data_IF_552186201934
#
_entry.id   IF_552186201934
#
_cell.length_a   1.000
_cell.length_b   1.000
_cell.length_c   1.000
_cell.angle_alpha   90.00
_cell.angle_beta   90.00
_cell.angle_gamma   90.00
#
_symmetry.space_group_name_H-M   'P 1'
#
loop_
_entity.id
_entity.type
_entity.pdbx_description
1 polymer ?
#
# COMPACT_ATOMS: atom_id res chain seq x y z
N UNK A 1 3.58 -11.16 7.75
CA UNK A 1 2.61 -11.30 6.68
C UNK A 1 2.98 -9.94 5.13
N UNK A 2 3.86 -10.24 4.42
CA UNK A 2 4.07 -9.03 3.52
C UNK A 2 2.81 -8.94 2.12
N UNK A 3 2.02 -8.69 2.06
CA UNK A 3 1.11 -8.62 0.50
C UNK A 3 1.00 -7.54 -0.62
N UNK A 4 1.80 -7.66 -1.27
CA UNK A 4 2.31 -6.87 -2.53
C UNK A 4 0.48 -6.58 -3.65
N UNK A 5 -0.30 -7.82 -3.00
CA UNK A 5 -1.71 -7.07 -3.83
C UNK A 5 -2.42 -6.25 -2.58
N UNK A 6 -2.02 -5.86 -1.63
CA UNK A 6 -2.35 -5.17 -0.86
C UNK A 6 -3.62 -5.92 -0.38
N UNK A 7 -3.90 -6.90 0.16
CA UNK A 7 -4.99 -8.08 0.82
C UNK A 7 -6.01 -7.99 0.12
N UNK A 8 -6.04 -8.15 -1.14
CA UNK A 8 -7.24 -8.21 -2.44
C UNK A 8 -7.69 -9.71 -2.29
N UNK A 9 -6.64 -10.88 -1.72
CA UNK A 9 -7.46 -12.37 -2.04
C UNK A 9 -8.02 -12.47 0.08
N UNK A 10 -9.39 -13.39 -0.53
CA UNK A 10 -10.50 -13.50 0.74
C UNK A 10 -9.10 -14.38 1.43
N UNK A 11 -8.94 -15.68 0.68
CA UNK A 11 -7.71 -16.92 0.95
C UNK A 11 -6.73 -16.45 2.05
N UNK A 12 -6.18 -15.34 1.73
CA UNK A 12 -4.91 -14.71 2.32
C UNK A 12 -5.62 -13.64 3.54
N UNK A 13 -6.72 -13.51 3.50
CA UNK A 13 -7.52 -12.55 4.70
C UNK A 13 -8.14 -13.70 5.91
N UNK A 14 -8.02 -14.82 5.60
CA UNK A 14 -8.21 -15.91 6.71
C UNK A 14 -6.94 -16.56 7.29
N UNK A 15 -6.46 -16.65 6.15
CA UNK A 15 -4.87 -17.34 6.61
C UNK A 15 -4.28 -16.08 7.57
N UNK A 16 -3.80 -15.14 7.69
CA UNK A 16 -3.93 -13.70 8.04
C UNK A 16 -4.74 -13.55 9.53
N UNK A 17 -5.82 -13.75 9.40
CA UNK A 17 -6.80 -14.18 10.86
C UNK A 17 -6.21 -15.04 11.74
N UNK A 18 -6.01 -16.40 10.78
CA UNK A 18 -5.76 -17.44 11.88
C UNK A 18 -4.47 -17.53 12.63
N UNK A 19 -3.43 -16.65 12.11
CA UNK A 19 -2.08 -16.61 12.60
C UNK A 19 -1.63 -15.30 12.84
N UNK A 20 -2.43 -14.58 12.91
CA UNK A 20 -2.87 -13.03 13.60
C UNK A 20 -0.98 -12.06 13.27
N UNK A 21 -0.25 -12.17 12.15
CA UNK A 21 0.71 -11.98 11.65
C UNK A 21 0.69 -10.19 11.65
N UNK A 22 1.86 -9.77 11.89
CA UNK A 22 2.08 -8.27 11.66
C UNK A 22 2.27 -8.17 10.10
N UNK A 23 1.51 -7.68 9.59
CA UNK A 23 0.56 -7.23 8.06
C UNK A 23 1.49 -6.00 7.53
N UNK A 24 1.82 -6.61 6.29
CA UNK A 24 2.17 -5.26 5.53
C UNK A 24 1.24 -4.89 4.33
N UNK A 25 0.44 -4.17 4.58
CA UNK A 25 -0.44 -3.43 3.83
C UNK A 25 0.29 -2.41 2.55
N UNK A 26 0.58 -3.03 1.16
CA UNK A 26 1.34 -1.98 0.15
C UNK A 26 -0.02 -1.75 -0.70
N UNK A 27 0.17 -0.09 -0.77
CA UNK A 27 -0.72 0.46 -1.87
C UNK A 27 0.31 -0.05 -3.78
N UNK A 28 -0.98 -0.80 -4.20
CA UNK A 28 -0.47 -0.65 -5.81
C UNK A 28 -1.90 -0.64 -6.89
N UNK A 29 -1.76 0.33 -7.61
CA UNK A 29 -3.27 0.56 -8.90
C UNK A 29 -3.13 -0.11 -9.51
N UNK A 30 -2.47 -1.17 -10.21
CA UNK A 30 -2.97 -2.21 -10.96
C UNK A 30 -1.88 -3.47 -10.60
N UNK A 31 -2.57 -4.55 -11.04
CA UNK A 31 -1.49 -6.03 -10.79
C UNK A 31 -0.15 -5.79 -11.43
N UNK A 32 0.91 -6.47 -11.26
CA UNK A 32 1.97 -6.37 -11.76
C UNK A 32 1.99 -6.88 -13.14
N UNK A 33 1.36 -7.42 -13.82
CA UNK A 33 1.29 -7.86 -15.23
C UNK A 33 0.99 -6.38 -15.98
N UNK A 34 0.16 -5.84 -15.10
CA UNK A 34 0.09 -4.40 -16.00
C UNK A 34 0.20 -2.96 -15.87
N UNK A 35 1.32 -3.10 -14.51
CA UNK A 35 1.73 -2.25 -13.79
C UNK A 35 2.57 -0.84 -14.60
N UNK A 36 3.05 -1.10 -15.46
CA UNK A 36 3.61 0.11 -16.55
C UNK A 36 2.84 0.68 -17.53
N UNK A 37 1.84 0.00 -18.20
CA UNK A 37 1.03 0.69 -18.99
C UNK A 37 0.00 1.95 -18.72
N UNK A 38 -0.43 3.16 -19.23
CA UNK A 38 -1.11 4.18 -18.24
C UNK A 38 -1.43 4.21 -17.15
N UNK A 39 -0.06 4.25 -16.31
CA UNK A 39 -0.38 4.73 -15.25
C UNK A 39 -0.77 6.19 -15.25
N UNK A 40 -1.61 6.38 -14.48
CA UNK A 40 -2.66 7.49 -14.65
C UNK A 40 -3.38 7.94 -13.16
N UNK A 41 -3.03 9.34 -12.24
CA UNK A 41 -3.52 9.23 -11.17
C UNK A 41 -4.72 10.85 -11.41
N UNK A 42 -5.74 11.03 -11.15
CA UNK A 42 -6.26 11.72 -11.30
C UNK A 42 -5.75 13.10 -9.67
N UNK A 43 -5.93 12.72 -8.64
CA UNK A 43 -4.75 13.01 -7.21
C UNK A 43 -4.40 11.71 -6.87
N UNK A 44 -2.94 11.75 -6.60
CA UNK A 44 -1.88 10.50 -6.05
C UNK A 44 -2.35 10.19 -4.65
N UNK A 45 -2.29 11.09 -3.83
CA UNK A 45 -2.62 11.37 -2.51
C UNK A 45 -4.37 11.13 -2.16
N UNK A 46 -5.24 11.72 -3.00
CA UNK A 46 -6.11 11.46 -2.37
C UNK A 46 -6.61 9.72 -2.66
N UNK A 47 -6.11 9.00 -4.09
CA UNK A 47 -6.70 7.55 -4.16
C UNK A 47 -5.63 7.07 -3.10
N UNK A 48 -4.19 7.32 -2.96
CA UNK A 48 -3.97 6.15 -1.91
C UNK A 48 -4.20 6.52 -0.87
N UNK A 49 -4.91 8.02 -0.18
CA UNK A 49 -6.05 8.37 1.23
C UNK A 49 -7.16 6.99 1.06
N UNK A 50 -7.89 6.96 0.09
CA UNK A 50 -9.21 6.11 -0.21
C UNK A 50 -8.65 4.82 0.07
N UNK A 51 -7.76 4.30 -0.32
CA UNK A 51 -7.47 2.84 -0.46
C UNK A 51 -6.95 2.22 0.76
N UNK A 52 -6.02 3.28 1.38
CA UNK A 52 -5.18 3.15 2.63
C UNK A 52 -6.48 3.19 3.79
N UNK A 53 -7.76 3.41 3.58
CA UNK A 53 -8.67 3.95 4.70
C UNK A 53 -9.50 2.54 4.28
N UNK A 54 -9.93 1.94 3.32
CA UNK A 54 -10.99 0.77 2.99
C UNK A 54 -10.34 -0.13 3.06
N UNK A 55 -8.79 -0.52 2.89
CA UNK A 55 -8.20 -1.70 3.09
C UNK A 55 -7.81 -2.21 4.66
N UNK A 56 -7.35 -0.92 5.33
CA UNK A 56 -7.53 -0.60 6.88
C UNK A 56 -8.99 -1.16 7.34
N UNK A 57 -10.06 -0.77 6.98
CA UNK A 57 -11.30 -1.02 7.70
C UNK A 57 -11.55 -2.61 7.10
N UNK A 58 -11.58 -3.43 5.91
CA UNK A 58 -11.14 -4.36 6.12
C UNK A 58 -10.82 -5.22 6.88
N UNK A 59 -8.84 -5.13 7.08
CA UNK A 59 -8.24 -5.74 7.68
C UNK A 59 -8.75 -5.56 9.14
N UNK A 60 -9.40 -4.40 9.83
CA UNK A 60 -9.75 -4.36 11.36
C UNK A 60 -11.34 -5.08 11.39
N UNK A 61 -12.33 -5.76 10.20
CA UNK A 61 -13.38 -6.76 10.46
C UNK A 61 -12.40 -8.27 10.12
N UNK A 62 -10.92 -8.63 9.70
CA UNK A 62 -10.68 -9.65 10.18
C UNK A 62 -9.74 -9.62 11.61
N UNK A 63 -9.70 -9.05 12.44
CA UNK A 63 -8.94 -8.53 13.93
C UNK A 63 -7.82 -8.44 13.25
N UNK A 64 -7.37 -8.01 12.55
CA UNK A 64 -5.59 -7.75 11.92
C UNK A 64 -5.31 -6.14 12.18
N UNK A 65 -4.70 -6.27 13.43
CA UNK A 65 -4.36 -4.96 13.94
C UNK A 65 -2.96 -4.14 13.76
N UNK A 66 -2.16 -5.72 14.23
CA UNK A 66 -0.57 -4.98 13.88
C UNK A 66 -0.24 -4.74 11.92
N UNK A 67 -0.59 -3.86 11.67
CA UNK A 67 -0.50 -3.26 10.11
C UNK A 67 0.52 -2.22 10.11
N UNK A 68 1.60 -2.85 9.29
CA UNK A 68 2.78 -1.60 8.83
C UNK A 68 2.07 -0.86 7.20
N UNK A 69 2.14 0.10 6.73
CA UNK A 69 1.71 0.47 5.41
C UNK A 69 2.75 0.73 4.80
N UNK A 70 2.87 0.49 3.66
CA UNK A 70 3.45 0.07 2.13
C UNK A 70 3.58 1.28 1.27
N UNK A 71 3.59 2.65 1.08
CA UNK A 71 3.30 3.70 -0.28
C UNK A 71 3.64 2.85 -1.69
N UNK A 72 4.11 1.80 -1.40
CA UNK A 72 4.95 0.71 -3.07
C UNK A 72 5.10 2.26 -3.86
N UNK A 73 6.06 2.30 -3.65
CA UNK A 73 7.47 3.17 -3.84
C UNK A 73 7.92 2.04 -5.69
N UNK A 74 7.52 2.92 -7.16
CA UNK A 74 7.93 2.40 -7.95
C UNK A 74 7.05 1.09 -8.96
N UNK A 75 5.95 0.79 -7.75
CA UNK A 75 4.57 0.20 -7.93
C UNK A 75 3.34 1.08 -9.11
N UNK A 76 3.38 0.58 -10.22
CA UNK A 76 2.54 1.48 -11.21
C UNK A 76 2.28 3.54 -10.64
N UNK A 77 3.80 4.04 -10.69
CA UNK A 77 3.67 5.12 -10.25
C UNK A 77 4.95 5.84 -11.38
N UNK A 78 4.78 7.44 -11.76
CA UNK A 78 5.87 8.13 -12.26
C UNK A 78 6.77 8.55 -11.73
N UNK A 79 7.81 8.68 -12.09
CA UNK A 79 9.00 9.37 -11.40
C UNK A 79 8.46 10.58 -10.58
N UNK A 80 7.79 11.50 -11.23
CA UNK A 80 7.13 12.60 -10.70
C UNK A 80 6.19 12.72 -9.48
N UNK A 81 5.21 11.23 -9.62
CA UNK A 81 4.62 10.77 -8.29
C UNK A 81 5.47 10.30 -7.13
N UNK A 82 6.30 9.25 -7.54
CA UNK A 82 7.67 8.73 -6.36
C UNK A 82 8.23 10.02 -5.77
N UNK A 83 8.71 10.85 -6.31
CA UNK A 83 9.50 11.89 -5.82
C UNK A 83 8.46 12.54 -4.98
N UNK A 84 7.46 12.99 -5.23
CA UNK A 84 6.42 13.70 -4.74
C UNK A 84 6.03 12.82 -3.32
N UNK A 85 5.75 11.72 -3.29
CA UNK A 85 5.41 10.74 -2.07
C UNK A 85 6.98 10.42 -1.25
N UNK A 86 7.83 10.83 -1.62
CA UNK A 86 9.36 11.29 -0.86
C UNK A 86 8.99 12.23 -0.39
N UNK A 87 8.83 13.43 -1.42
CA UNK A 87 8.86 14.67 -0.17
C UNK A 87 7.44 14.85 0.71
N UNK A 88 6.56 13.72 0.99
CA UNK A 88 5.20 14.40 1.26
C UNK A 88 5.20 12.82 2.23
N UNK A 89 6.09 12.38 2.48
CA UNK A 89 6.03 11.22 3.58
C UNK A 89 5.14 11.08 4.68
N UNK A 90 5.37 12.20 5.58
CA UNK A 90 4.35 12.17 6.72
C UNK A 90 3.08 12.54 6.47
N UNK A 91 2.73 12.67 5.13
CA UNK A 91 1.14 12.63 5.04
C UNK A 91 0.55 11.61 5.37
N UNK A 92 1.32 10.10 5.53
CA UNK A 92 0.32 8.99 5.65
C UNK A 92 0.81 8.55 7.07
N UNK A 93 1.46 9.39 8.19
CA UNK A 93 1.21 9.39 9.11
C UNK A 93 0.39 9.69 10.26
N UNK A 94 -0.67 10.46 9.49
CA UNK A 94 -1.86 10.36 10.24
C UNK A 94 -2.62 9.17 10.43
N UNK A 95 -2.34 8.18 9.63
CA UNK A 95 -3.43 6.80 9.60
C UNK A 95 -3.00 6.20 10.91
N UNK A 96 -1.90 6.58 11.88
CA UNK A 96 -1.01 6.46 12.97
C UNK A 96 -0.74 4.70 12.98
N UNK A 97 -0.08 4.38 11.59
CA UNK A 97 0.78 3.19 11.76
C UNK A 97 2.00 3.61 11.36
N UNK A 98 2.96 2.83 11.54
CA UNK A 98 4.29 2.72 10.76
C UNK A 98 4.24 2.42 9.38
N UNK A 99 5.26 3.26 9.26
CA UNK A 99 5.37 3.42 7.20
C UNK A 99 6.80 2.74 7.02
N UNK A 100 6.62 1.77 6.22
CA UNK A 100 7.64 1.07 5.08
C UNK A 100 7.99 1.71 3.85
N UNK A 101 9.18 2.27 3.34
CA UNK A 101 9.43 2.49 2.18
C UNK A 101 10.75 1.87 1.54
N UNK A 102 10.03 1.00 0.39
CA UNK A 102 11.50 0.46 -0.27
C UNK A 102 11.67 1.10 -1.56
N UNK A 103 12.39 1.98 -1.39
CA UNK A 103 13.44 2.84 -1.99
C UNK A 103 14.65 2.41 -2.77
N UNK A 104 15.02 0.97 -2.64
CA UNK A 104 16.58 0.29 -2.83
C UNK A 104 16.46 0.13 -4.21
N UNK A 105 17.45 0.62 -5.52
CA UNK A 105 17.61 0.27 -6.26
C UNK A 105 15.70 0.34 -8.11
N UNK A 106 15.13 0.81 -7.18
CA UNK A 106 14.47 1.15 -8.06
C UNK A 106 14.26 2.50 -8.89
N UNK A 107 14.26 2.29 -10.24
CA UNK A 107 14.29 3.59 -10.99
C UNK A 107 13.67 4.74 -11.29
N UNK A 108 14.38 5.70 -10.67
CA UNK A 108 14.04 7.01 -10.14
C UNK A 108 14.04 7.81 -11.60
#
# INVERSE_FOLDING_TARGET
LNDVSGFNSAEMLEVAKDYKPTCILMHAQKTPKDMQENVFYHNLFDEMDRFFKEKLEVLEKYALQDIILDIGFGFAKLKEHNLALIKHLSHFLKFKKPLLVGASRKNT
#
